data_IF_238045061439
#
_entry.id   IF_238045061439
#
_cell.length_a   1.000
_cell.length_b   1.000
_cell.length_c   1.000
_cell.angle_alpha   90.00
_cell.angle_beta   90.00
_cell.angle_gamma   90.00
#
_symmetry.space_group_name_H-M   'P 1'
#
loop_
_entity.id
_entity.type
_entity.pdbx_description
1 polymer ?
#
# COMPACT_ATOMS: atom_id res chain seq x y z
N UNK A 1 2.11 -5.06 13.54
CA UNK A 1 2.61 -3.88 12.30
C UNK A 1 2.75 -2.77 13.14
N UNK A 2 4.13 -2.22 13.27
CA UNK A 2 4.51 -1.19 14.17
C UNK A 2 3.80 0.70 13.84
N UNK A 3 3.09 0.73 14.11
CA UNK A 3 2.45 2.18 13.81
C UNK A 3 3.73 3.23 13.66
N UNK A 4 4.19 2.96 12.54
CA UNK A 4 5.25 4.06 12.49
C UNK A 4 5.10 6.52 13.21
N UNK A 5 5.07 6.20 14.14
CA UNK A 5 4.46 7.65 14.74
C UNK A 5 5.55 8.93 14.71
N UNK A 6 6.39 8.74 13.45
CA UNK A 6 7.43 9.27 13.07
C UNK A 6 7.52 10.94 12.83
N UNK A 7 6.59 11.17 12.03
CA UNK A 7 6.76 12.52 11.29
C UNK A 7 4.88 13.05 11.14
N UNK A 8 4.60 14.15 12.04
CA UNK A 8 3.28 14.55 12.15
C UNK A 8 3.51 16.01 13.02
N UNK A 9 3.80 17.10 12.35
CA UNK A 9 4.24 18.16 12.97
C UNK A 9 2.90 19.04 13.97
N UNK A 10 1.62 18.39 12.92
CA UNK A 10 0.33 18.90 13.28
C UNK A 10 -1.22 18.11 12.98
N UNK A 11 -1.45 17.07 14.00
CA UNK A 11 -2.76 16.64 13.65
C UNK A 11 -3.84 16.76 13.84
N UNK A 12 -5.13 16.56 12.78
CA UNK A 12 -6.55 16.76 12.43
C UNK A 12 -6.70 16.36 14.01
N UNK A 13 -7.91 17.02 14.51
CA UNK A 13 -8.70 16.83 15.62
C UNK A 13 -9.86 15.36 15.17
N UNK A 14 -10.06 15.38 14.46
CA UNK A 14 -10.61 14.38 13.50
C UNK A 14 -9.70 12.68 13.41
N UNK A 15 -8.40 12.97 13.47
CA UNK A 15 -7.40 11.98 13.46
C UNK A 15 -7.10 11.15 14.45
N UNK A 16 -7.97 9.91 14.50
CA UNK A 16 -7.24 8.89 15.61
C UNK A 16 -7.00 7.79 15.74
N UNK A 17 -5.49 7.81 16.16
CA UNK A 17 -4.35 6.83 15.99
C UNK A 17 -4.59 5.40 17.18
N UNK A 18 -4.94 4.39 16.82
CA UNK A 18 -5.20 3.16 17.77
C UNK A 18 -3.68 2.50 17.56
N UNK A 19 -3.28 1.56 18.58
CA UNK A 19 -2.34 0.47 18.28
C UNK A 19 -2.85 -0.87 18.06
N UNK A 20 -3.02 -1.60 17.62
CA UNK A 20 -3.78 -2.97 17.84
C UNK A 20 -3.31 -3.63 16.96
N UNK A 21 -3.37 -5.21 17.07
CA UNK A 21 -3.60 -6.40 16.05
C UNK A 21 -4.42 -6.20 15.03
N UNK A 22 -4.22 -6.58 13.39
CA UNK A 22 -5.35 -6.53 12.87
C UNK A 22 -6.59 -7.81 12.97
N UNK A 23 -6.20 -8.84 13.84
CA UNK A 23 -6.64 -9.36 13.97
C UNK A 23 -7.46 -9.43 15.75
N UNK A 24 -7.23 -8.35 16.40
CA UNK A 24 -7.89 -7.59 17.43
C UNK A 24 -8.15 -6.44 17.58
N UNK A 25 -8.77 -6.01 16.95
CA UNK A 25 -9.27 -4.50 16.22
C UNK A 25 -10.53 -3.90 17.43
N UNK A 26 -10.14 -3.06 18.10
CA UNK A 26 -10.91 -2.42 19.07
C UNK A 26 -11.44 -1.54 18.97
N UNK A 27 -12.64 -2.07 17.90
CA UNK A 27 -13.79 -1.72 17.50
C UNK A 27 -14.89 -2.52 17.32
N UNK A 28 -15.81 -1.82 17.53
CA UNK A 28 -17.41 -2.59 17.08
C UNK A 28 -17.36 -3.36 15.49
N UNK A 29 -18.05 -4.51 15.31
CA UNK A 29 -18.06 -4.79 13.97
C UNK A 29 -19.32 -3.55 12.85
N UNK A 30 -18.80 -3.50 12.04
CA UNK A 30 -19.59 -3.11 11.39
C UNK A 30 -19.55 -1.45 11.45
N UNK A 31 -18.71 -0.86 11.86
CA UNK A 31 -19.15 0.49 11.66
C UNK A 31 -18.46 1.70 11.19
N UNK A 32 -17.57 1.08 9.90
CA UNK A 32 -17.08 2.16 9.05
C UNK A 32 -17.69 1.88 7.85
N UNK A 33 -17.85 2.93 7.40
CA UNK A 33 -18.64 3.61 6.03
C UNK A 33 -17.27 2.80 4.67
N UNK A 34 -16.23 3.14 4.79
CA UNK A 34 -14.82 2.74 4.24
C UNK A 34 -13.90 2.46 5.38
N UNK A 35 -12.78 1.14 4.53
CA UNK A 35 -12.08 0.65 5.05
C UNK A 35 -10.65 0.70 4.21
N UNK A 36 -9.58 0.65 4.42
CA UNK A 36 -8.36 1.04 3.46
C UNK A 36 -7.22 -0.17 4.03
N UNK A 37 -6.71 -0.79 3.70
CA UNK A 37 -5.35 -1.44 4.03
C UNK A 37 -4.30 -1.65 2.60
N UNK A 38 -3.83 -1.01 2.81
CA UNK A 38 -2.33 -0.66 2.03
C UNK A 38 -1.11 -1.06 2.38
N UNK A 39 -0.20 -2.26 1.45
CA UNK A 39 0.84 -2.76 1.92
C UNK A 39 1.32 -3.29 3.23
N UNK A 40 -0.14 -4.02 3.43
CA UNK A 40 0.19 -4.64 4.77
C UNK A 40 0.04 -6.04 5.00
N UNK A 41 -1.21 -6.53 4.21
CA UNK A 41 -1.36 -7.74 3.80
C UNK A 41 -0.95 -8.53 3.59
N UNK A 42 0.43 -8.76 2.62
CA UNK A 42 1.40 -9.16 2.25
C UNK A 42 2.14 -9.80 3.63
N UNK A 43 2.32 -9.28 4.27
CA UNK A 43 3.09 -9.18 5.86
C UNK A 43 2.74 -9.76 6.93
N UNK A 44 0.98 -10.27 7.05
CA UNK A 44 0.13 -10.98 7.84
C UNK A 44 0.94 -12.15 7.63
N UNK A 45 0.64 -13.11 9.02
CA UNK A 45 0.58 -14.36 8.88
C UNK A 45 -0.57 -15.13 8.41
N UNK A 46 -1.74 -14.81 8.44
CA UNK A 46 -2.76 -15.76 7.69
C UNK A 46 -3.50 -14.34 6.60
N UNK A 47 -3.21 -14.35 5.31
CA UNK A 47 -4.07 -13.53 4.40
C UNK A 47 -5.41 -13.53 4.59
N UNK A 48 -6.34 -14.04 4.45
CA UNK A 48 -7.55 -14.82 4.57
C UNK A 48 -7.87 -13.89 5.91
N UNK A 49 -7.65 -14.94 6.83
CA UNK A 49 -8.24 -14.21 8.00
C UNK A 49 -8.16 -12.75 8.33
N UNK A 50 -6.96 -12.24 7.88
CA UNK A 50 -6.50 -10.70 8.15
C UNK A 50 -7.61 -9.73 7.13
N UNK A 51 -7.97 -10.57 5.96
CA UNK A 51 -9.16 -9.86 5.14
C UNK A 51 -10.40 -10.00 5.26
N UNK A 52 -10.39 -11.13 6.15
CA UNK A 52 -11.94 -11.12 6.83
C UNK A 52 -12.12 -10.41 8.46
N UNK A 53 -11.46 -10.25 9.29
CA UNK A 53 -10.85 -9.09 9.57
C UNK A 53 -10.91 -7.84 9.34
N UNK A 54 -10.65 -7.38 8.20
CA UNK A 54 -11.11 -6.42 7.69
C UNK A 54 -12.69 -5.77 7.95
N UNK A 55 -13.18 -6.83 6.87
CA UNK A 55 -14.81 -7.08 5.91
C UNK A 55 -15.80 -7.09 7.21
N UNK A 56 -14.91 -7.86 8.42
CA UNK A 56 -16.11 -7.21 9.53
C UNK A 56 -16.36 -6.14 10.25
N UNK A 57 -15.28 -5.09 10.38
CA UNK A 57 -15.18 -3.72 10.25
C UNK A 57 -16.23 -3.07 9.79
N UNK A 58 -16.55 -3.50 8.71
CA UNK A 58 -17.41 -2.47 7.42
C UNK A 58 -18.49 -2.64 7.44
N UNK A 59 -19.37 -1.54 7.69
CA UNK A 59 -20.83 -1.51 6.96
C UNK A 59 -21.55 -2.63 6.34
N UNK A 60 -22.56 -2.85 6.65
CA UNK A 60 -23.73 -3.36 5.44
C UNK A 60 -23.32 -2.38 4.37
N UNK A 61 -22.98 -2.33 2.84
CA UNK A 61 -23.03 -1.56 1.95
C UNK A 61 -22.29 -0.51 1.98
N UNK A 62 -21.06 -0.62 2.70
CA UNK A 62 -19.71 0.04 2.68
C UNK A 62 -18.56 -0.71 2.13
N UNK A 63 -17.34 -0.05 2.08
CA UNK A 63 -16.33 -0.75 0.92
C UNK A 63 -15.30 -1.07 1.74
N UNK A 64 -14.71 -2.27 1.30
CA UNK A 64 -13.38 -2.19 1.40
C UNK A 64 -12.28 -2.21 0.62
N UNK A 65 -10.95 -1.36 0.61
CA UNK A 65 -10.03 -0.75 -0.53
C UNK A 65 -8.67 -1.60 0.16
N UNK A 66 -8.34 -2.43 -0.41
CA UNK A 66 -6.92 -3.44 -0.16
C UNK A 66 -6.23 -3.19 -1.48
N UNK A 67 -5.07 -3.69 -1.45
CA UNK A 67 -4.10 -3.85 -2.09
C UNK A 67 -3.27 -5.31 -1.80
N UNK A 68 -2.54 -5.87 -3.00
CA UNK A 68 -1.44 -7.22 -2.45
C UNK A 68 -0.59 -7.13 -3.69
N UNK A 69 0.50 -7.30 -3.72
CA UNK A 69 1.54 -6.90 -4.69
C UNK A 69 1.25 -8.61 -5.35
N UNK A 70 0.64 -9.20 -6.60
CA UNK A 70 0.68 -10.47 -7.01
C UNK A 70 2.42 -10.28 -7.34
N UNK A 71 2.37 -11.84 -6.41
CA UNK A 71 4.10 -12.33 -7.26
C UNK A 71 3.88 -13.07 -7.85
N UNK A 72 4.06 -12.55 -9.45
CA UNK A 72 3.70 -12.89 -10.69
C UNK A 72 4.74 -13.77 -11.33
N UNK A 73 5.41 -14.38 -10.81
CA UNK A 73 6.43 -15.17 -11.40
C UNK A 73 7.87 -14.92 -11.74
N UNK A 74 8.52 -15.40 -11.79
CA UNK A 74 10.54 -15.15 -12.22
C UNK A 74 10.53 -13.39 -12.96
N UNK A 75 9.84 -13.46 -14.14
CA UNK A 75 9.71 -12.50 -14.66
C UNK A 75 9.07 -10.68 -13.90
N UNK A 76 8.65 -10.86 -13.19
CA UNK A 76 8.66 -9.88 -11.82
C UNK A 76 10.02 -9.47 -11.55
N UNK A 77 10.79 -10.15 -10.96
CA UNK A 77 11.78 -10.57 -10.27
C UNK A 77 13.21 -9.48 -11.48
N UNK A 78 13.17 -9.78 -12.77
CA UNK A 78 14.14 -9.18 -13.57
C UNK A 78 13.08 -7.58 -13.97
N UNK A 79 13.07 -6.79 -13.07
CA UNK A 79 12.98 -5.11 -12.68
C UNK A 79 13.81 -4.86 -13.81
N UNK A 80 13.70 -4.04 -14.64
CA UNK A 80 14.01 -3.39 -15.37
C UNK A 80 14.71 -1.78 -14.94
N UNK A 81 14.52 -1.85 -13.90
CA UNK A 81 15.30 -1.39 -12.87
C UNK A 81 17.02 -1.56 -12.92
N UNK A 82 17.28 -3.02 -12.73
CA UNK A 82 18.55 -2.92 -12.79
C UNK A 82 18.84 -3.11 -13.94
N UNK A 83 18.72 -2.83 -15.37
CA UNK A 83 19.03 -3.34 -16.55
C UNK A 83 19.45 -1.21 -16.88
N UNK A 84 18.48 -0.53 -16.30
CA UNK A 84 18.27 0.94 -16.58
C UNK A 84 19.02 1.50 -15.42
N UNK A 85 19.56 1.09 -14.58
CA UNK A 85 19.76 2.13 -12.67
C UNK A 85 21.53 2.16 -13.61
N UNK A 86 22.20 1.38 -14.41
CA UNK A 86 23.81 1.61 -13.96
C UNK A 86 23.76 3.19 -15.36
N UNK A 87 23.30 3.73 -16.29
CA UNK A 87 22.89 4.51 -16.86
C UNK A 87 22.31 5.65 -16.66
N UNK A 88 20.63 5.30 -15.84
CA UNK A 88 19.64 6.68 -15.47
C UNK A 88 20.45 6.76 -14.00
N UNK A 89 20.91 6.64 -13.41
CA UNK A 89 21.74 6.84 -12.45
C UNK A 89 22.49 7.75 -12.35
N UNK A 90 23.20 7.64 -13.87
CA UNK A 90 24.53 8.93 -14.01
C UNK A 90 23.82 10.60 -15.05
N UNK A 91 22.58 9.84 -15.68
CA UNK A 91 21.85 11.04 -16.50
C UNK A 91 21.14 12.19 -15.46
N UNK A 92 21.14 13.43 -16.17
CA UNK A 92 20.69 14.68 -15.23
C UNK A 92 18.90 14.18 -15.27
N UNK A 93 18.63 14.71 -14.20
CA UNK A 93 17.11 14.39 -13.64
C UNK A 93 16.17 14.79 -14.33
N UNK A 94 16.32 16.03 -15.25
CA UNK A 94 15.49 16.95 -16.13
C UNK A 94 15.40 15.80 -17.14
N UNK A 95 16.68 15.45 -17.83
CA UNK A 95 16.22 14.32 -18.74
C UNK A 95 15.70 13.25 -18.54
N UNK A 96 15.97 12.90 -17.78
CA UNK A 96 15.42 11.54 -17.37
C UNK A 96 13.91 11.32 -16.84
N UNK A 97 13.43 12.52 -16.10
CA UNK A 97 12.23 12.66 -15.90
C UNK A 97 11.53 13.34 -17.45
N UNK A 98 11.95 14.27 -18.24
CA UNK A 98 11.16 14.07 -19.28
C UNK A 98 10.62 12.62 -20.26
N UNK A 99 12.09 11.85 -20.30
CA UNK A 99 11.97 10.56 -20.92
C UNK A 99 11.27 10.06 -20.54
N UNK A 100 11.01 9.83 -18.75
CA UNK A 100 9.60 9.01 -18.45
C UNK A 100 8.13 9.43 -18.87
N UNK A 101 8.42 10.93 -18.66
CA UNK A 101 6.93 11.51 -19.16
C UNK A 101 6.69 10.95 -20.50
N UNK A 102 7.65 11.29 -21.70
CA UNK A 102 7.09 10.93 -23.14
C UNK A 102 7.05 9.49 -23.11
N UNK A 103 7.17 8.25 -21.73
CA UNK A 103 6.93 7.22 -22.29
C UNK A 103 5.97 6.28 -21.25
N UNK A 104 5.61 7.04 -20.60
CA UNK A 104 4.86 6.53 -19.26
C UNK A 104 3.68 6.00 -19.47
N UNK A 105 2.86 5.72 -20.62
CA UNK A 105 1.62 4.89 -21.02
C UNK A 105 2.22 3.57 -21.58
N UNK A 106 3.42 3.43 -22.28
CA UNK A 106 4.07 2.13 -22.47
C UNK A 106 4.58 1.47 -21.47
N UNK A 107 5.11 1.94 -20.24
CA UNK A 107 5.58 1.64 -19.18
C UNK A 107 4.67 1.28 -18.04
N UNK A 108 3.78 1.59 -17.84
CA UNK A 108 2.44 1.13 -17.04
C UNK A 108 1.51 0.07 -17.89
N UNK A 109 1.54 -0.13 -19.02
CA UNK A 109 0.99 -1.35 -19.76
C UNK A 109 2.22 -2.48 -19.37
#
# INVERSE_FOLDING_TARGET
MVCAKRIIKSLSPRLKIFQASIYELPFEKESFDKVFCFGVLQHTPDFNKSVQCLIEMVKPGGELVVDFYPIKGWWTKIHAKYFLRPITKRMDQKKLLKLIENNVDLMIM
#
